data_IF_518128678830
#
_entry.id   IF_518128678830
#
_cell.length_a   1.000
_cell.length_b   1.000
_cell.length_c   1.000
_cell.angle_alpha   90.00
_cell.angle_beta   90.00
_cell.angle_gamma   90.00
#
_symmetry.space_group_name_H-M   'P 1'
#
loop_
_entity.id
_entity.type
_entity.pdbx_description
1 polymer ?
#
# COMPACT_ATOMS: atom_id res chain seq x y z
N UNK A 1 -41.41 -103.63 38.57
CA UNK A 1 -41.79 -103.00 37.02
C UNK A 1 -42.91 -102.19 37.77
N UNK A 2 -43.79 -102.34 38.51
CA UNK A 2 -44.86 -101.55 38.76
C UNK A 2 -43.93 -99.75 39.73
N UNK A 3 -43.37 -100.17 40.32
CA UNK A 3 -42.84 -98.86 40.81
C UNK A 3 -41.70 -97.63 40.04
N UNK A 4 -41.60 -97.88 39.22
CA UNK A 4 -40.68 -97.12 37.64
C UNK A 4 -41.77 -96.75 36.92
N UNK A 5 -43.13 -97.28 36.92
CA UNK A 5 -44.22 -96.71 36.67
C UNK A 5 -44.76 -95.39 36.88
N UNK A 6 -45.18 -95.48 38.41
CA UNK A 6 -45.58 -94.97 39.45
C UNK A 6 -44.66 -93.03 39.02
N UNK A 7 -43.64 -93.44 38.96
CA UNK A 7 -42.11 -92.41 38.83
C UNK A 7 -42.36 -91.74 37.60
N UNK A 8 -42.98 -92.49 36.64
CA UNK A 8 -42.86 -91.85 35.45
C UNK A 8 -44.30 -91.33 35.15
N UNK A 9 -45.37 -91.67 36.25
CA UNK A 9 -46.91 -90.59 36.18
C UNK A 9 -46.51 -89.48 36.95
N UNK A 10 -45.98 -89.24 37.76
CA UNK A 10 -45.55 -88.32 38.43
C UNK A 10 -44.78 -87.47 37.63
N UNK A 11 -44.16 -87.89 37.28
CA UNK A 11 -43.15 -87.24 36.44
C UNK A 11 -43.65 -85.98 35.09
N UNK A 12 -44.90 -86.97 34.90
CA UNK A 12 -45.69 -86.85 33.90
C UNK A 12 -46.69 -85.40 34.42
N UNK A 13 -47.18 -86.02 35.07
CA UNK A 13 -48.21 -85.17 35.68
C UNK A 13 -47.48 -83.38 36.25
N UNK A 14 -46.06 -83.71 37.12
CA UNK A 14 -45.15 -82.71 37.17
C UNK A 14 -45.30 -81.65 36.11
N UNK A 15 -45.05 -82.40 34.97
CA UNK A 15 -44.62 -81.70 33.57
C UNK A 15 -45.57 -80.93 32.89
N UNK A 16 -47.23 -81.65 32.60
CA UNK A 16 -48.55 -81.31 32.83
C UNK A 16 -48.80 -79.55 33.53
N UNK A 17 -48.22 -79.53 34.91
CA UNK A 17 -48.68 -78.93 36.06
C UNK A 17 -47.78 -77.63 35.11
N UNK A 18 -46.45 -78.08 34.98
CA UNK A 18 -45.90 -77.10 34.70
C UNK A 18 -45.97 -76.40 33.46
N UNK A 19 -46.62 -76.85 32.36
CA UNK A 19 -46.91 -76.41 30.79
C UNK A 19 -47.99 -75.55 31.32
N UNK A 20 -49.05 -75.80 32.44
CA UNK A 20 -50.02 -74.94 32.72
C UNK A 20 -49.68 -73.42 33.20
N UNK A 21 -48.31 -73.87 33.97
CA UNK A 21 -47.97 -72.31 34.86
C UNK A 21 -47.08 -71.99 33.64
N UNK A 22 -46.33 -72.40 33.05
CA UNK A 22 -45.58 -71.40 31.44
C UNK A 22 -46.52 -70.79 30.43
N UNK A 23 -47.73 -71.50 30.48
CA UNK A 23 -48.72 -71.01 29.57
C UNK A 23 -49.81 -70.18 30.35
N UNK A 24 -49.88 -70.10 31.49
CA UNK A 24 -50.68 -68.47 32.51
C UNK A 24 -49.19 -67.39 32.31
N UNK A 25 -48.39 -68.20 32.86
CA UNK A 25 -46.98 -66.86 32.86
C UNK A 25 -47.00 -66.26 31.28
N UNK A 26 -46.65 -66.81 30.05
CA UNK A 26 -46.58 -66.42 28.68
C UNK A 26 -48.08 -65.39 28.51
N UNK A 27 -49.93 -65.88 29.20
CA UNK A 27 -50.38 -65.22 29.03
C UNK A 27 -50.37 -63.44 30.11
N UNK A 28 -49.98 -63.63 30.76
CA UNK A 28 -49.88 -62.53 31.54
C UNK A 28 -48.65 -61.66 31.19
N UNK A 29 -47.49 -62.20 30.67
CA UNK A 29 -46.55 -61.30 29.91
C UNK A 29 -47.13 -60.89 28.73
N UNK A 30 -48.09 -61.11 27.72
CA UNK A 30 -48.36 -61.00 26.79
C UNK A 30 -49.62 -59.77 27.05
N UNK A 31 -50.19 -59.62 28.06
CA UNK A 31 -50.88 -58.72 28.20
C UNK A 31 -50.35 -57.49 28.84
N UNK A 32 -49.27 -57.66 29.87
CA UNK A 32 -48.23 -56.69 30.31
C UNK A 32 -47.94 -55.81 29.16
N UNK A 33 -46.92 -56.45 28.38
CA UNK A 33 -46.53 -55.97 26.62
C UNK A 33 -47.27 -55.15 26.35
N UNK A 34 -49.13 -55.44 25.82
CA UNK A 34 -49.86 -55.36 25.31
C UNK A 34 -50.41 -53.67 26.49
N UNK A 35 -50.43 -53.85 27.15
CA UNK A 35 -51.07 -52.41 28.28
C UNK A 35 -49.77 -51.59 28.16
N UNK A 36 -48.55 -51.76 28.10
CA UNK A 36 -47.31 -51.27 28.00
C UNK A 36 -47.33 -50.44 26.82
N UNK A 37 -47.86 -51.30 25.50
CA UNK A 37 -47.68 -50.56 24.22
C UNK A 37 -48.87 -49.69 24.10
N UNK A 38 -49.85 -49.47 24.75
CA UNK A 38 -51.01 -49.37 24.92
C UNK A 38 -50.59 -47.56 25.78
N UNK A 39 -49.80 -47.54 26.98
CA UNK A 39 -49.86 -46.37 27.61
C UNK A 39 -48.39 -45.93 26.48
N UNK A 40 -47.44 -46.79 25.46
CA UNK A 40 -46.38 -45.94 25.11
C UNK A 40 -46.62 -45.00 23.91
N UNK A 41 -48.19 -45.93 23.08
CA UNK A 41 -48.68 -45.63 22.16
C UNK A 41 -49.64 -43.86 22.40
N UNK A 42 -50.45 -44.17 24.28
CA UNK A 42 -50.94 -43.08 24.55
C UNK A 42 -49.49 -41.92 24.93
N UNK A 43 -48.42 -41.88 25.57
CA UNK A 43 -47.39 -41.29 25.50
C UNK A 43 -47.30 -40.36 24.61
N UNK A 44 -46.55 -40.99 23.22
CA UNK A 44 -46.23 -40.83 22.09
C UNK A 44 -47.61 -39.95 20.92
N UNK A 45 -48.59 -40.28 21.36
CA UNK A 45 -49.95 -39.56 20.94
C UNK A 45 -49.85 -38.00 21.61
N UNK A 46 -49.75 -38.14 23.05
CA UNK A 46 -49.74 -37.10 23.78
C UNK A 46 -48.58 -35.96 23.52
N UNK A 47 -47.29 -36.29 23.24
CA UNK A 47 -46.41 -35.83 23.12
C UNK A 47 -46.59 -35.11 21.45
N UNK A 48 -46.81 -36.23 20.77
CA UNK A 48 -46.86 -35.61 19.35
C UNK A 48 -48.44 -34.33 19.54
N UNK A 49 -49.30 -34.61 20.56
CA UNK A 49 -50.53 -33.70 20.43
C UNK A 49 -49.81 -32.11 20.92
N UNK A 50 -49.04 -32.35 21.83
CA UNK A 50 -48.41 -31.01 22.76
C UNK A 50 -47.26 -30.47 21.56
N UNK A 51 -46.71 -31.28 20.83
CA UNK A 51 -45.86 -30.61 20.15
C UNK A 51 -46.88 -29.62 19.23
N UNK A 52 -47.95 -30.14 18.04
CA UNK A 52 -48.72 -29.74 17.21
C UNK A 52 -49.51 -28.53 17.82
N UNK A 53 -50.07 -28.50 19.24
CA UNK A 53 -50.50 -27.73 19.89
C UNK A 53 -49.23 -26.29 20.08
N UNK A 54 -48.06 -26.74 20.55
CA UNK A 54 -46.86 -25.70 20.46
C UNK A 54 -46.79 -24.86 19.68
N UNK A 55 -47.17 -25.81 18.10
CA UNK A 55 -46.42 -25.24 16.79
C UNK A 55 -47.61 -24.56 16.16
N UNK A 56 -48.83 -25.15 16.35
CA UNK A 56 -50.41 -24.03 16.54
C UNK A 56 -50.92 -22.69 16.82
N UNK A 57 -50.21 -22.85 18.48
CA UNK A 57 -50.68 -21.65 18.66
C UNK A 57 -49.37 -20.60 18.75
N UNK A 58 -48.05 -20.52 17.88
CA UNK A 58 -48.16 -19.71 17.33
C UNK A 58 -48.53 -19.56 15.84
N UNK A 59 -48.82 -18.35 15.63
CA UNK A 59 -50.09 -18.60 14.56
C UNK A 59 -48.81 -18.73 13.14
N UNK A 60 -48.51 -19.51 12.78
CA UNK A 60 -48.06 -19.82 11.95
C UNK A 60 -47.76 -20.95 10.87
N UNK A 61 -49.04 -21.26 10.56
CA UNK A 61 -49.46 -22.69 9.38
C UNK A 61 -48.18 -23.43 8.69
N UNK A 62 -47.02 -22.78 8.84
CA UNK A 62 -45.80 -23.74 8.56
C UNK A 62 -45.38 -24.93 8.98
N UNK A 63 -45.22 -25.95 8.32
CA UNK A 63 -44.44 -27.33 8.54
C UNK A 63 -43.02 -26.80 9.28
N UNK A 64 -42.54 -27.15 10.29
CA UNK A 64 -41.67 -27.02 11.35
C UNK A 64 -40.49 -27.70 9.85
N UNK A 65 -40.87 -28.73 8.90
CA UNK A 65 -39.67 -29.57 7.77
C UNK A 65 -39.62 -28.27 6.79
N UNK A 66 -40.10 -27.24 6.64
CA UNK A 66 -40.78 -26.05 5.74
C UNK A 66 -39.40 -25.11 6.23
N UNK A 67 -39.68 -24.85 7.60
CA UNK A 67 -38.69 -23.88 8.14
C UNK A 67 -37.18 -24.37 8.40
N UNK A 68 -37.10 -25.54 8.36
CA UNK A 68 -36.03 -26.03 8.49
C UNK A 68 -35.37 -25.70 7.03
N UNK A 69 -36.01 -26.01 6.36
CA UNK A 69 -35.43 -26.39 4.51
C UNK A 69 -35.37 -24.59 4.06
N UNK A 70 -35.65 -23.69 4.40
CA UNK A 70 -35.50 -22.49 4.42
C UNK A 70 -34.27 -21.83 5.47
N UNK A 71 -34.22 -22.29 6.08
CA UNK A 71 -33.03 -22.22 6.66
C UNK A 71 -31.55 -22.84 6.67
N UNK A 72 -31.70 -23.99 6.04
CA UNK A 72 -30.69 -24.74 5.13
C UNK A 72 -30.24 -24.03 3.88
N UNK A 73 -31.21 -23.48 3.18
CA UNK A 73 -31.16 -23.23 2.08
C UNK A 73 -30.21 -21.62 2.43
N UNK A 74 -30.90 -20.98 3.07
CA UNK A 74 -30.01 -19.99 3.34
C UNK A 74 -28.87 -19.50 4.29
N UNK A 75 -28.37 -20.95 4.91
CA UNK A 75 -27.19 -21.48 5.49
C UNK A 75 -26.51 -21.60 4.10
N UNK A 76 -26.77 -22.03 3.16
CA UNK A 76 -25.80 -22.99 2.11
C UNK A 76 -25.85 -21.73 1.19
N UNK A 77 -26.59 -20.46 1.27
CA UNK A 77 -26.03 -19.14 0.12
C UNK A 77 -25.14 -18.26 0.72
N UNK A 78 -25.40 -18.61 2.44
CA UNK A 78 -24.05 -17.60 3.23
C UNK A 78 -23.19 -18.33 2.90
N UNK A 79 -23.10 -19.64 3.05
CA UNK A 79 -21.70 -20.57 3.01
C UNK A 79 -20.74 -19.96 1.47
N UNK A 80 -22.02 -20.08 0.65
CA UNK A 80 -21.42 -19.51 -1.06
C UNK A 80 -20.87 -18.43 -1.01
N UNK A 81 -21.52 -17.40 -0.26
CA UNK A 81 -21.08 -16.16 -0.38
C UNK A 81 -19.41 -15.75 0.14
N UNK A 82 -19.90 -16.36 1.68
CA UNK A 82 -18.41 -16.47 2.01
C UNK A 82 -17.13 -17.38 1.36
N UNK A 83 -17.34 -17.87 0.69
CA UNK A 83 -16.38 -18.37 -0.12
C UNK A 83 -16.19 -17.78 -1.14
N UNK A 84 -16.79 -17.16 -1.93
CA UNK A 84 -17.01 -16.30 -2.69
C UNK A 84 -15.94 -15.06 -2.52
N UNK A 85 -16.65 -14.51 -1.19
CA UNK A 85 -15.34 -13.27 -0.29
C UNK A 85 -14.11 -13.87 -0.24
N UNK A 86 -13.65 -14.88 0.48
CA UNK A 86 -12.65 -15.71 0.98
C UNK A 86 -11.29 -15.49 -0.57
N UNK A 87 -12.48 -16.05 -1.09
CA UNK A 87 -11.51 -15.83 -2.78
C UNK A 87 -10.90 -14.36 -3.78
N UNK A 88 -12.00 -13.42 -3.18
CA UNK A 88 -11.95 -12.68 -3.69
C UNK A 88 -10.61 -11.78 -2.83
N UNK A 89 -10.66 -11.60 -1.68
CA UNK A 89 -9.39 -11.82 -0.47
C UNK A 89 -8.30 -12.35 -0.52
N UNK A 90 -8.57 -13.38 -1.19
CA UNK A 90 -7.35 -14.16 -2.02
C UNK A 90 -6.39 -13.25 -3.41
N UNK A 91 -7.44 -13.25 -3.70
CA UNK A 91 -6.92 -12.61 -5.07
C UNK A 91 -6.47 -11.15 -5.22
N UNK A 92 -7.05 -10.14 -4.55
CA UNK A 92 -7.01 -8.68 -3.63
C UNK A 92 -5.18 -8.98 -2.72
N UNK A 93 -5.05 -10.17 -2.38
CA UNK A 93 -4.10 -10.22 -1.84
C UNK A 93 -3.04 -10.28 -2.66
N UNK A 94 -3.10 -11.16 -3.02
CA UNK A 94 -2.04 -11.21 -4.53
C UNK A 94 -1.62 -10.59 -4.82
N UNK A 95 -2.53 -9.85 -5.53
CA UNK A 95 -2.49 -8.10 -6.27
C UNK A 95 -1.48 -7.15 -5.19
N UNK A 96 -2.25 -7.41 -4.01
CA UNK A 96 -1.42 -6.35 -3.78
C UNK A 96 -0.04 -6.72 -3.11
N UNK A 97 0.35 -8.43 -2.92
CA UNK A 97 2.08 -8.65 -3.02
C UNK A 97 2.57 -8.37 -3.93
N UNK A 98 2.28 -8.85 -5.33
CA UNK A 98 3.03 -8.40 -6.38
C UNK A 98 3.23 -6.61 -6.70
N UNK A 99 2.35 -5.83 -6.35
CA UNK A 99 2.20 -4.92 -6.54
C UNK A 99 3.42 -4.09 -5.45
N UNK A 100 3.32 -4.27 -3.99
CA UNK A 100 4.15 -4.64 -2.93
C UNK A 100 5.78 -4.69 -3.42
N UNK A 101 5.91 -5.28 -4.08
CA UNK A 101 7.36 -6.42 -4.74
C UNK A 101 7.79 -5.55 -6.01
N UNK A 102 6.57 -5.10 -6.83
CA UNK A 102 7.37 -4.23 -7.82
C UNK A 102 7.84 -2.89 -7.87
N UNK A 103 7.22 -2.16 -6.55
CA UNK A 103 8.01 -1.08 -5.76
C UNK A 103 8.87 -0.93 -5.15
N UNK A 104 9.12 -2.27 -4.53
CA UNK A 104 10.47 -2.47 -3.83
C UNK A 104 11.97 -2.55 -4.93
N UNK A 105 11.05 -3.63 -6.43
CA UNK A 105 12.05 -3.45 -7.14
C UNK A 105 12.47 -2.16 -7.89
N UNK A 106 11.26 -1.39 -8.04
CA UNK A 106 11.46 -0.03 -8.72
C UNK A 106 12.24 0.71 -7.80
N UNK A 107 12.20 0.79 -6.51
CA UNK A 107 13.24 1.75 -5.14
C UNK A 107 14.51 0.95 -5.54
N UNK A 108 14.74 -0.51 -5.15
CA UNK A 108 16.42 -0.91 -5.79
C UNK A 108 17.12 -0.27 -6.93
N UNK A 109 15.80 -0.43 -8.01
CA UNK A 109 16.80 0.48 -9.24
C UNK A 109 16.86 1.55 -9.21
N UNK A 110 15.88 2.54 -8.72
CA UNK A 110 16.40 3.83 -8.10
C UNK A 110 17.26 3.90 -7.17
N UNK A 111 18.21 3.28 -6.26
CA UNK A 111 19.13 3.25 -5.29
C UNK A 111 20.50 3.23 -6.18
N UNK A 112 20.25 1.81 -6.87
CA UNK A 112 21.57 1.64 -8.06
C UNK A 112 21.77 2.09 -9.15
N UNK A 113 20.69 3.13 -9.58
CA UNK A 113 21.06 4.38 -10.86
C UNK A 113 21.77 5.47 -9.74
N UNK A 114 20.84 5.95 -8.72
CA UNK A 114 21.22 7.51 -8.12
C UNK A 114 22.79 6.73 -7.61
N UNK A 115 23.15 5.51 -7.09
CA UNK A 115 24.95 5.12 -6.90
C UNK A 115 25.66 5.16 -8.15
N UNK A 116 24.95 4.61 -9.22
CA UNK A 116 25.86 4.88 -10.66
C UNK A 116 25.87 6.53 -10.89
N UNK A 117 24.81 7.27 -10.78
CA UNK A 117 25.14 8.69 -11.00
C UNK A 117 26.02 9.14 -10.43
N UNK A 118 26.36 9.41 -8.83
CA UNK A 118 26.64 9.72 -8.15
C UNK A 118 28.57 9.20 -7.99
N UNK A 119 28.57 8.04 -8.52
CA UNK A 119 30.20 7.82 -8.89
C UNK A 119 30.39 8.34 -9.82
N UNK A 120 29.43 8.46 -11.32
CA UNK A 120 30.31 8.89 -12.38
C UNK A 120 30.20 10.33 -12.14
N UNK A 121 29.67 10.92 -11.24
CA UNK A 121 29.72 12.51 -10.83
C UNK A 121 31.30 12.63 -9.87
N UNK A 122 31.31 11.76 -9.36
CA UNK A 122 32.93 11.65 -8.34
C UNK A 122 33.99 11.25 -9.16
N UNK A 123 33.63 10.82 -10.11
CA UNK A 123 34.65 10.37 -11.41
C UNK A 123 35.10 11.66 -12.50
N UNK A 124 34.02 12.11 -12.67
CA UNK A 124 34.00 13.22 -14.02
C UNK A 124 34.24 14.76 -13.09
N UNK A 125 34.22 14.86 -11.63
CA UNK A 125 34.89 15.81 -10.64
C UNK A 125 36.00 15.59 -10.26
N UNK A 126 36.62 14.36 -9.98
CA UNK A 126 38.01 14.41 -9.46
C UNK A 126 39.23 14.45 -11.13
N UNK A 127 38.55 13.99 -12.44
CA UNK A 127 39.10 14.91 -13.30
C UNK A 127 39.15 16.27 -13.66
N UNK A 128 38.05 16.69 -14.12
CA UNK A 128 37.60 18.11 -14.01
C UNK A 128 39.27 18.85 -12.85
N UNK A 129 39.03 18.53 -11.36
CA UNK A 129 40.19 19.03 -10.82
C UNK A 129 41.66 18.53 -11.26
N UNK A 130 42.12 17.42 -11.77
CA UNK A 130 43.26 17.45 -12.05
C UNK A 130 43.70 18.56 -13.19
N UNK A 131 42.71 18.50 -14.18
CA UNK A 131 43.14 19.37 -15.20
C UNK A 131 42.62 20.72 -14.43
N UNK A 132 42.08 21.35 -13.73
CA UNK A 132 42.22 22.64 -13.46
C UNK A 132 43.75 22.86 -12.46
N UNK A 133 43.87 21.50 -11.62
CA UNK A 133 45.31 21.92 -11.15
C UNK A 133 46.84 22.13 -12.20
N UNK A 134 46.97 21.42 -13.23
CA UNK A 134 47.20 21.64 -14.41
C UNK A 134 47.19 22.42 -15.04
N UNK A 135 46.18 23.13 -15.38
CA UNK A 135 46.45 24.74 -15.72
C UNK A 135 46.31 25.75 -15.30
N UNK A 136 46.19 25.12 -13.97
CA UNK A 136 46.89 26.32 -12.94
C UNK A 136 49.10 26.34 -13.02
N UNK A 137 49.31 24.97 -12.40
CA UNK A 137 50.71 24.85 -12.92
C UNK A 137 51.07 25.64 -13.77
N UNK A 138 50.76 25.27 -15.27
CA UNK A 138 51.38 25.57 -16.37
C UNK A 138 51.03 27.53 -16.44
N UNK A 139 49.76 27.98 -16.32
CA UNK A 139 49.71 29.46 -15.59
C UNK A 139 50.86 30.09 -14.65
N UNK A 140 51.35 29.51 -13.16
CA UNK A 140 52.69 29.57 -12.71
C UNK A 140 53.49 29.50 -13.84
N UNK A 141 53.78 28.33 -14.13
CA UNK A 141 55.31 28.69 -15.56
C UNK A 141 55.03 29.61 -16.71
N UNK A 142 54.13 29.77 -16.37
CA UNK A 142 54.30 31.02 -17.86
C UNK A 142 54.52 32.29 -17.13
N UNK A 143 54.00 32.88 -15.88
CA UNK A 143 54.16 33.82 -15.29
C UNK A 143 55.30 33.82 -14.81
N UNK A 144 55.78 32.42 -14.41
CA UNK A 144 57.53 32.47 -13.80
C UNK A 144 58.75 32.90 -15.09
N UNK A 145 58.10 32.07 -16.61
CA UNK A 145 58.86 32.75 -17.31
C UNK A 145 58.52 34.27 -17.87
N UNK A 146 57.33 34.78 -17.68
CA UNK A 146 57.45 36.12 -18.24
C UNK A 146 57.82 36.80 -17.05
N UNK A 147 57.80 36.84 -15.73
CA UNK A 147 58.84 37.85 -15.16
C UNK A 147 59.77 37.53 -14.97
N UNK A 148 60.68 36.31 -15.70
CA UNK A 148 62.00 36.33 -15.92
C UNK A 148 62.57 37.26 -16.91
N UNK A 149 61.97 37.29 -17.87
CA UNK A 149 62.07 38.18 -19.01
C UNK A 149 61.66 39.13 -18.95
N UNK A 150 60.83 39.38 -18.41
CA UNK A 150 60.81 41.21 -17.68
C UNK A 150 62.10 41.81 -16.46
N UNK A 151 62.70 41.32 -16.02
CA UNK A 151 63.69 41.15 -15.04
C UNK A 151 65.21 41.52 -15.93
N UNK A 152 65.11 40.47 -17.42
CA UNK A 152 66.31 40.42 -17.77
C UNK A 152 66.24 42.06 -18.74
N UNK A 153 65.02 42.25 -19.38
CA UNK A 153 64.67 43.54 -20.44
C UNK A 153 65.27 44.93 -19.36
N UNK A 154 64.47 44.77 -17.73
CA UNK A 154 64.95 45.92 -17.00
C UNK A 154 66.30 45.79 -16.78
N UNK A 155 67.04 44.50 -16.69
CA UNK A 155 68.48 44.73 -16.68
C UNK A 155 69.29 45.19 -17.79
N UNK A 156 69.02 44.82 -18.79
CA UNK A 156 69.25 45.42 -20.59
C UNK A 156 69.13 46.96 -20.59
N UNK A 157 67.96 47.39 -20.05
CA UNK A 157 68.01 48.65 -20.03
C UNK A 157 68.71 49.67 -19.48
N UNK A 158 68.85 49.48 -18.04
CA UNK A 158 69.91 49.66 -17.00
C UNK A 158 71.75 49.53 -17.67
N UNK A 159 71.66 48.55 -18.52
CA UNK A 159 72.80 48.25 -18.65
C UNK A 159 73.29 48.84 -20.27
N UNK A 160 72.29 50.19 -20.43
CA UNK A 160 72.51 51.20 -22.05
C UNK A 160 72.98 52.26 -20.99
N UNK A 161 74.12 52.82 -21.50
CA UNK A 161 74.85 53.53 -21.21
C UNK A 161 73.93 54.76 -21.52
N UNK A 162 73.84 56.20 -20.50
CA UNK A 162 73.26 57.42 -20.96
C UNK A 162 74.68 58.00 -21.12
N UNK A 163 74.20 57.87 -22.97
CA UNK A 163 74.48 58.78 -24.09
C UNK A 163 74.13 60.22 -23.53
N UNK A 164 74.61 61.33 -22.93
CA UNK A 164 74.05 62.66 -23.02
C UNK A 164 74.24 63.24 -24.76
N UNK A 165 72.74 63.76 -24.82
CA UNK A 165 72.64 64.14 -25.79
C UNK A 165 71.45 65.86 -26.33
N UNK A 166 71.76 66.42 -25.22
CA UNK A 166 70.98 67.77 -25.33
C UNK A 166 70.60 68.42 -27.14
N UNK A 167 69.62 68.80 -27.22
CA UNK A 167 69.11 69.58 -27.05
C UNK A 167 67.46 69.72 -27.63
N UNK A 168 67.22 70.56 -26.82
CA UNK A 168 65.68 71.03 -26.73
C UNK A 168 64.68 72.49 -26.29
N UNK A 169 63.83 73.19 -26.04
CA UNK A 169 62.63 72.91 -26.87
C UNK A 169 62.64 73.83 -28.03
N UNK A 170 61.42 74.57 -28.30
CA UNK A 170 60.10 74.24 -28.08
C UNK A 170 59.44 74.52 -29.65
N UNK A 171 57.72 74.35 -29.87
CA UNK A 171 56.64 75.53 -29.52
C UNK A 171 55.79 74.22 -30.28
N UNK A 172 54.49 74.88 -29.46
CA UNK A 172 53.42 74.38 -30.03
C UNK A 172 52.45 75.20 -31.25
N UNK A 173 51.01 74.74 -31.81
CA UNK A 173 50.20 73.79 -31.33
C UNK A 173 49.27 72.31 -31.96
N UNK A 174 48.57 71.63 -31.12
CA UNK A 174 48.08 70.54 -31.78
C UNK A 174 46.72 71.02 -31.91
N UNK A 175 45.89 69.91 -32.45
CA UNK A 175 45.02 69.76 -31.84
C UNK A 175 44.36 67.75 -32.36
N UNK A 176 44.20 67.35 -31.85
CA UNK A 176 43.41 65.97 -31.64
C UNK A 176 43.54 64.86 -32.47
N UNK A 177 44.19 63.34 -31.77
CA UNK A 177 43.58 62.42 -31.80
C UNK A 177 43.03 61.72 -33.23
N UNK A 178 44.26 61.04 -33.19
CA UNK A 178 43.87 59.98 -34.44
C UNK A 178 43.57 58.41 -33.67
N UNK A 179 43.28 57.79 -32.60
CA UNK A 179 43.39 56.26 -31.93
C UNK A 179 42.86 55.36 -32.94
N UNK A 180 43.97 54.31 -32.95
CA UNK A 180 44.17 53.83 -33.99
C UNK A 180 43.38 52.40 -33.65
N UNK A 181 42.03 52.55 -33.43
CA UNK A 181 40.81 51.49 -32.95
C UNK A 181 40.65 50.41 -33.89
N UNK A 182 40.98 48.97 -33.95
CA UNK A 182 40.29 48.33 -34.86
C UNK A 182 39.18 48.16 -34.88
N UNK A 183 38.55 47.89 -36.12
CA UNK A 183 37.21 47.95 -36.53
C UNK A 183 35.80 47.43 -35.75
N UNK A 184 35.09 48.00 -35.14
CA UNK A 184 33.89 47.60 -34.34
C UNK A 184 33.11 48.48 -35.17
N UNK A 185 32.39 46.92 -35.72
CA UNK A 185 31.39 47.24 -36.47
C UNK A 185 29.83 47.35 -36.07
N UNK A 186 29.37 48.70 -36.20
CA UNK A 186 27.92 49.30 -35.63
C UNK A 186 26.71 48.63 -35.81
N UNK A 187 25.70 47.84 -35.38
CA UNK A 187 24.51 47.65 -36.18
C UNK A 187 23.26 48.80 -35.87
N UNK A 188 23.40 48.92 -37.32
CA UNK A 188 21.76 50.27 -37.05
C UNK A 188 20.23 50.09 -35.68
N UNK A 189 20.98 51.15 -34.98
CA UNK A 189 19.91 51.47 -33.84
C UNK A 189 18.35 51.28 -34.50
N UNK A 190 17.17 50.79 -34.85
CA UNK A 190 16.29 50.75 -34.52
C UNK A 190 15.38 50.37 -32.70
N UNK A 191 14.72 51.35 -32.76
CA UNK A 191 13.87 50.76 -31.74
C UNK A 191 12.77 50.43 -31.75
N UNK A 192 12.80 48.89 -30.73
CA UNK A 192 11.49 48.33 -30.57
C UNK A 192 11.98 47.94 -29.07
N UNK A 193 10.77 48.19 -28.67
CA UNK A 193 10.76 48.17 -27.29
C UNK A 193 10.46 46.39 -26.41
N UNK A 194 10.96 46.53 -25.28
CA UNK A 194 10.67 45.44 -23.87
C UNK A 194 11.67 44.17 -24.17
N UNK A 195 11.80 43.80 -23.05
CA UNK A 195 12.37 42.27 -22.63
C UNK A 195 13.52 41.64 -23.19
N UNK A 196 14.79 42.26 -22.23
CA UNK A 196 16.18 42.08 -22.25
C UNK A 196 16.67 41.22 -21.30
N UNK A 197 15.74 40.83 -19.83
CA UNK A 197 15.98 40.62 -18.76
C UNK A 197 16.09 38.65 -19.04
N UNK A 198 15.66 37.94 -19.70
CA UNK A 198 15.44 37.00 -20.16
C UNK A 198 16.73 35.85 -19.72
N UNK A 199 17.51 36.26 -21.15
CA UNK A 199 18.34 35.54 -21.93
C UNK A 199 19.55 35.68 -21.21
N UNK A 200 20.12 36.32 -20.17
CA UNK A 200 21.39 36.01 -19.72
C UNK A 200 21.76 34.82 -18.45
N UNK A 201 20.10 34.37 -18.32
CA UNK A 201 20.01 33.45 -16.99
C UNK A 201 20.40 31.86 -17.56
N UNK A 202 19.89 31.69 -18.53
CA UNK A 202 19.67 30.67 -19.70
C UNK A 202 21.58 30.11 -19.92
N UNK A 203 22.32 30.49 -20.16
CA UNK A 203 24.02 30.67 -20.33
C UNK A 203 24.82 29.99 -18.79
N UNK A 204 24.21 29.72 -17.77
CA UNK A 204 24.36 29.18 -16.85
C UNK A 204 23.79 28.06 -16.64
N UNK A 205 22.88 27.70 -17.50
CA UNK A 205 22.61 26.41 -16.61
C UNK A 205 21.86 25.08 -17.56
N UNK A 206 23.28 25.54 -18.74
CA UNK A 206 23.22 23.87 -19.68
C UNK A 206 24.59 23.08 -19.14
N UNK A 207 25.04 22.90 -17.78
CA UNK A 207 25.57 22.14 -17.11
C UNK A 207 24.80 20.84 -16.61
N UNK A 208 23.61 20.77 -17.07
CA UNK A 208 22.51 19.98 -16.45
C UNK A 208 21.66 19.15 -17.32
N UNK A 209 22.33 18.23 -17.64
CA UNK A 209 21.73 17.56 -19.25
C UNK A 209 19.62 17.98 -18.52
N UNK A 210 19.05 18.44 -19.58
CA UNK A 210 17.46 18.10 -19.63
C UNK A 210 16.96 17.16 -20.55
N UNK A 211 17.51 15.86 -19.88
CA UNK A 211 16.48 14.59 -19.90
C UNK A 211 15.33 15.13 -19.88
N UNK A 212 14.23 15.28 -21.41
CA UNK A 212 12.99 15.52 -21.21
C UNK A 212 12.47 13.96 -20.39
N UNK A 213 12.59 14.16 -19.12
CA UNK A 213 11.40 13.54 -18.01
C UNK A 213 10.12 14.10 -18.68
N UNK A 214 8.92 13.59 -19.52
CA UNK A 214 7.93 12.96 -19.68
C UNK A 214 7.31 12.96 -18.06
N UNK A 215 6.89 13.96 -17.15
CA UNK A 215 6.63 13.67 -15.79
C UNK A 215 5.13 13.22 -15.84
N UNK A 216 4.61 12.83 -14.78
CA UNK A 216 3.27 13.19 -14.68
C UNK A 216 2.56 14.32 -14.86
N UNK A 217 1.32 14.03 -15.61
CA UNK A 217 -0.10 15.40 -16.16
C UNK A 217 -0.06 16.12 -15.20
N UNK A 218 0.18 17.39 -15.42
CA UNK A 218 0.24 18.59 -14.55
C UNK A 218 -0.87 18.83 -13.39
N UNK A 219 -0.80 18.35 -12.19
CA UNK A 219 -1.69 17.79 -11.35
C UNK A 219 -3.21 18.98 -11.35
N UNK A 220 -4.16 18.50 -11.94
CA UNK A 220 -5.10 18.98 -11.79
C UNK A 220 -5.85 19.62 -10.53
N UNK A 221 -5.82 20.94 -10.27
CA UNK A 221 -6.01 21.95 -9.25
C UNK A 221 -7.22 20.88 -8.13
N UNK A 222 -7.06 20.27 -6.77
CA UNK A 222 -7.73 19.66 -6.18
C UNK A 222 -9.05 20.09 -5.78
N UNK A 223 -9.75 19.64 -6.16
CA UNK A 223 -11.53 20.18 -5.77
C UNK A 223 -11.30 20.43 -4.13
N UNK A 224 -11.96 21.91 -4.33
CA UNK A 224 -12.36 22.11 -2.92
C UNK A 224 -12.32 21.54 -1.62
N UNK A 225 -11.90 21.38 -0.48
CA UNK A 225 -11.79 20.18 0.57
C UNK A 225 -13.31 20.79 1.36
N UNK A 226 -13.10 22.55 1.51
CA UNK A 226 -14.47 23.00 1.98
C UNK A 226 -15.63 22.54 1.55
N UNK A 227 -16.34 22.18 0.38
CA UNK A 227 -17.52 21.43 -0.46
C UNK A 227 -18.23 20.40 0.87
N UNK A 228 -17.63 19.81 2.09
CA UNK A 228 -17.57 18.91 2.90
C UNK A 228 -18.11 19.90 3.79
N UNK A 229 -17.73 21.24 4.29
CA UNK A 229 -18.00 22.00 5.41
C UNK A 229 -19.53 22.81 5.28
N UNK A 230 -19.92 22.80 4.02
CA UNK A 230 -20.98 23.38 4.08
C UNK A 230 -22.27 22.41 4.11
N UNK A 231 -23.34 22.76 5.18
CA UNK A 231 -24.16 21.33 5.50
C UNK A 231 -25.50 21.96 4.08
N UNK A 232 -25.37 20.66 4.03
CA UNK A 232 -25.95 20.77 2.12
C UNK A 232 -27.90 21.09 2.62
N UNK A 233 -28.02 22.27 2.03
CA UNK A 233 -29.21 22.74 2.18
C UNK A 233 -29.81 22.50 1.22
N UNK A 234 -30.95 21.11 1.01
CA UNK A 234 -31.44 20.96 -0.09
C UNK A 234 -32.86 21.40 -0.77
N UNK A 235 -32.09 22.20 -1.67
CA UNK A 235 -33.19 22.74 -2.46
C UNK A 235 -33.25 21.76 -3.81
N UNK A 236 -34.21 21.50 -3.59
CA UNK A 236 -35.53 20.60 -4.75
C UNK A 236 -36.80 20.23 -4.33
N UNK A 237 -37.67 20.63 -4.27
CA UNK A 237 -39.23 20.83 -5.41
C UNK A 237 -39.55 19.11 -5.19
N UNK A 238 -40.68 19.25 -4.00
CA UNK A 238 -41.85 17.82 -4.01
C UNK A 238 -42.08 17.47 -5.16
N UNK A 239 -42.11 16.12 -4.70
CA UNK A 239 -43.10 15.25 -4.89
C UNK A 239 -43.38 13.62 -4.25
N UNK A 240 -44.21 13.44 -3.80
CA UNK A 240 -44.21 11.90 -2.94
C UNK A 240 -44.29 10.68 -4.15
N UNK A 241 -44.40 9.76 -3.43
CA UNK A 241 -45.76 8.94 -2.74
C UNK A 241 -45.26 8.19 -1.62
N UNK A 242 -46.29 7.28 -0.97
CA UNK A 242 -46.22 6.73 0.32
C UNK A 242 -45.44 5.79 1.37
N UNK A 243 -45.45 5.55 2.22
CA UNK A 243 -44.96 4.41 3.48
C UNK A 243 -44.95 2.79 2.70
N UNK A 244 -44.19 2.31 3.54
CA UNK A 244 -44.17 2.36 5.17
C UNK A 244 -42.28 1.55 5.47
N UNK A 245 -41.75 1.98 6.97
CA UNK A 245 -42.46 1.74 8.14
C UNK A 245 -41.70 0.60 8.92
N UNK A 246 -41.12 0.52 9.80
CA UNK A 246 -40.54 -0.05 10.54
C UNK A 246 -39.26 -1.34 10.28
N UNK A 247 -38.51 -2.06 11.11
CA UNK A 247 -37.85 -1.46 12.55
C UNK A 247 -36.65 -1.67 12.60
N UNK A 248 -36.06 -0.91 13.95
CA UNK A 248 -34.55 -1.70 14.54
C UNK A 248 -34.19 -2.83 15.14
N UNK A 249 -32.74 -2.72 15.08
CA UNK A 249 -31.98 -4.10 15.27
C UNK A 249 -30.67 -3.48 15.86
N UNK A 250 -30.45 -3.46 17.31
CA UNK A 250 -28.84 -2.84 17.62
C UNK A 250 -27.86 -4.29 17.41
N UNK A 251 -26.69 -3.86 17.19
CA UNK A 251 -25.51 -4.79 16.68
C UNK A 251 -24.33 -4.42 17.67
N UNK A 252 -24.11 -5.34 18.98
CA UNK A 252 -22.75 -5.02 19.66
C UNK A 252 -22.08 -6.62 19.18
N UNK A 253 -20.69 -6.65 20.02
CA UNK A 253 -19.68 -7.51 19.67
C UNK A 253 -18.93 -7.45 17.89
N UNK A 254 -17.91 -6.89 18.02
CA UNK A 254 -16.72 -6.96 17.38
C UNK A 254 -15.22 -6.19 17.48
N UNK A 255 -15.16 -6.36 18.49
CA UNK A 255 -14.10 -5.56 19.36
C UNK A 255 -13.03 -6.49 18.68
N UNK A 256 -12.70 -8.00 18.85
CA UNK A 256 -10.98 -8.21 18.50
C UNK A 256 -10.75 -8.68 17.51
N UNK A 257 -11.27 -8.43 16.47
CA UNK A 257 -10.93 -8.13 14.93
C UNK A 257 -10.37 -6.83 15.01
N UNK A 258 -10.40 -6.07 15.60
CA UNK A 258 -9.66 -4.70 15.65
C UNK A 258 -8.11 -4.86 16.21
N UNK A 259 -8.20 -5.60 17.17
CA UNK A 259 -6.67 -5.97 18.11
C UNK A 259 -5.97 -6.98 16.86
N UNK A 260 -6.22 -7.72 16.06
CA UNK A 260 -5.21 -8.51 15.40
C UNK A 260 -4.92 -7.43 14.45
N UNK A 261 -5.60 -6.51 13.78
CA UNK A 261 -5.01 -5.50 12.72
C UNK A 261 -4.25 -4.97 13.56
N UNK A 262 -4.28 -4.43 14.80
CA UNK A 262 -3.51 -3.14 15.24
C UNK A 262 -1.91 -3.81 15.50
N UNK A 263 -2.45 -5.32 16.18
CA UNK A 263 -0.90 -6.02 15.95
C UNK A 263 -0.37 -6.20 14.96
N UNK A 264 -0.69 -6.27 13.80
CA UNK A 264 -0.01 -6.46 12.18
C UNK A 264 0.69 -4.97 11.77
N UNK A 265 -0.42 -4.01 12.35
CA UNK A 265 -0.11 -2.73 11.47
C UNK A 265 1.38 -2.41 12.60
N UNK A 266 1.52 -2.88 14.08
CA UNK A 266 2.35 -2.43 14.56
C UNK A 266 3.58 -2.73 14.63
N UNK A 267 3.68 -3.94 14.59
CA UNK A 267 4.81 -5.00 14.01
C UNK A 267 5.24 -4.44 12.44
N UNK A 268 5.04 -4.02 11.41
CA UNK A 268 4.99 -3.53 10.24
C UNK A 268 5.62 -1.92 10.47
N UNK A 269 5.20 -1.15 11.27
CA UNK A 269 5.44 0.00 11.71
C UNK A 269 6.81 -0.17 12.72
N UNK A 270 7.48 -1.27 13.47
CA UNK A 270 8.20 -1.28 13.59
C UNK A 270 9.15 -1.98 12.75
N UNK A 271 8.93 -2.73 12.21
CA UNK A 271 10.03 -3.29 10.50
C UNK A 271 10.34 -1.77 10.05
N UNK A 272 9.56 -0.76 9.83
CA UNK A 272 10.04 -0.04 8.86
C UNK A 272 11.07 1.30 9.44
N UNK A 273 10.24 1.76 10.81
CA UNK A 273 11.83 2.54 11.81
C UNK A 273 12.79 1.59 11.85
N UNK A 274 12.76 0.51 11.83
CA UNK A 274 14.38 -0.27 11.95
C UNK A 274 15.33 -0.40 10.62
N UNK A 275 14.42 -0.64 9.41
CA UNK A 275 15.22 -0.25 8.25
C UNK A 275 15.60 1.59 8.04
N UNK A 276 14.55 2.19 8.68
CA UNK A 276 15.24 3.72 8.34
C UNK A 276 16.12 3.68 9.17
N UNK A 277 16.03 3.57 10.45
CA UNK A 277 17.74 3.67 11.23
C UNK A 277 18.55 3.19 11.27
N UNK A 278 18.76 2.04 10.29
CA UNK A 278 19.49 1.50 9.16
C UNK A 278 19.64 2.35 8.19
N UNK A 279 19.15 2.87 7.35
CA UNK A 279 19.81 3.43 6.56
C UNK A 279 20.17 5.19 6.79
N UNK A 280 19.47 5.42 7.57
CA UNK A 280 20.03 6.98 8.35
C UNK A 280 21.70 6.18 9.14
N UNK A 281 21.98 5.05 9.69
CA UNK A 281 23.30 5.17 10.21
C UNK A 281 24.33 4.69 8.82
N UNK A 282 23.94 3.99 8.22
CA UNK A 282 24.24 3.96 6.98
C UNK A 282 25.32 5.75 6.04
N UNK A 283 23.96 6.17 6.25
CA UNK A 283 24.57 7.48 5.66
C UNK A 283 25.12 8.64 6.59
N UNK A 284 25.08 7.81 7.72
CA UNK A 284 25.99 8.98 8.95
C UNK A 284 27.50 8.85 9.15
N UNK A 285 27.97 7.32 8.24
CA UNK A 285 29.32 6.87 7.89
C UNK A 285 29.97 7.25 6.25
N UNK A 286 29.04 8.34 5.41
CA UNK A 286 29.60 8.85 4.19
C UNK A 286 29.79 10.19 4.40
N UNK A 287 29.97 10.88 5.39
CA UNK A 287 29.84 12.46 5.03
C UNK A 287 31.39 12.89 6.48
#
# INVERSE_FOLDING_TARGET
MGSQVVSLEQQVESVERSIVFLRQEQLSLLHGLHLEILSLQKRCTGVCHDHSHSTATSGDDSSPYSHCEEVEEHLQEQQQIQSDLRWELSQKSVLVGALRASLKEKERHFLEELKHRSHRTTVLNTELQKQTEAAAYLSFQLHSAKQKLHQQRQQQQHRRPAQSGVDKPPVHPSPQASASSPTTIKPKRRSSSRSSSHLHTERARECVPRERVTGPEEPMAMPDPALFFYPYRHRSRLRPPHRHALQEAEGEESEDCRSAVSAEVSVLVSLLLLELESLFSCCSFFF
#
